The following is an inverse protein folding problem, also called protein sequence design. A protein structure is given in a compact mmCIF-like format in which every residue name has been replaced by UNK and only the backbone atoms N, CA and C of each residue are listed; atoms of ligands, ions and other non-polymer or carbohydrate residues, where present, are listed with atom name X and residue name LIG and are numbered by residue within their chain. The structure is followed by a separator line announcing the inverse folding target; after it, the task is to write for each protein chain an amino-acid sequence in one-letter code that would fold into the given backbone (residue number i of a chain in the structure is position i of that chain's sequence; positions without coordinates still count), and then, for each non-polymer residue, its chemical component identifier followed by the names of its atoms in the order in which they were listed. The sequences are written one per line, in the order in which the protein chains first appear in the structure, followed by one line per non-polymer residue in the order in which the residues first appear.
data_IF_614791198470
#
_entry.id   IF_614791198470
#
_cell.length_a   1.000
_cell.length_b   1.000
_cell.length_c   1.000
_cell.angle_alpha   90.00
_cell.angle_beta   90.00
_cell.angle_gamma   90.00
#
_symmetry.space_group_name_H-M   'P 1'
#
loop_
_entity.id
_entity.type
_entity.pdbx_description
1 polymer ?
#
# COMPACT_ATOMS: atom_id res chain seq x y z
N UNK A 1 -25.18 13.17 15.63
CA UNK A 1 -24.33 12.14 14.48
C UNK A 1 -23.69 12.85 13.75
N UNK A 2 -22.36 12.89 13.81
CA UNK A 2 -21.13 13.90 13.40
C UNK A 2 -21.18 13.59 11.84
N UNK A 3 -21.15 13.54 10.64
CA UNK A 3 -20.64 13.08 9.39
C UNK A 3 -18.85 12.89 9.56
N UNK A 4 -18.59 11.90 10.02
CA UNK A 4 -16.89 11.85 9.85
C UNK A 4 -17.03 11.82 8.11
N UNK A 5 -16.09 13.08 7.39
CA UNK A 5 -15.82 13.30 5.85
C UNK A 5 -14.84 11.83 6.25
N UNK A 6 -15.22 11.21 5.12
CA UNK A 6 -13.96 10.26 4.64
C UNK A 6 -12.90 10.36 4.11
N UNK A 7 -11.75 10.61 4.70
CA UNK A 7 -10.05 10.54 4.19
C UNK A 7 -10.37 10.25 2.82
N UNK A 8 -9.06 11.52 1.88
CA UNK A 8 -8.69 11.69 0.81
C UNK A 8 -8.08 9.92 0.24
N UNK A 9 -9.06 9.22 -0.82
CA UNK A 9 -8.53 8.01 -1.16
C UNK A 9 -7.09 8.13 -1.44
N UNK A 10 -6.47 6.64 -0.92
CA UNK A 10 -5.12 6.41 -1.11
C UNK A 10 -5.09 5.52 -2.46
N UNK A 11 -3.90 5.87 -3.37
CA UNK A 11 -4.13 4.97 -4.51
C UNK A 11 -2.38 3.76 -3.55
N UNK A 12 -2.63 2.78 -3.91
CA UNK A 12 -1.43 2.07 -3.18
C UNK A 12 -0.46 1.39 -4.90
N UNK A 13 0.34 1.69 -4.89
CA UNK A 13 1.21 1.24 -6.32
C UNK A 13 2.71 0.53 -6.00
N UNK A 14 2.73 -0.41 -6.65
CA UNK A 14 3.87 -1.73 -5.66
C UNK A 14 4.44 -1.81 -7.22
N UNK A 15 5.52 -1.06 -7.01
CA UNK A 15 6.71 -0.36 -8.28
C UNK A 15 7.92 -2.42 -8.49
N UNK A 16 7.95 -3.28 -8.27
CA UNK A 16 8.32 -4.51 -7.93
C UNK A 16 10.02 -4.52 -8.97
N UNK A 17 10.93 -3.71 -9.05
CA UNK A 17 11.59 -3.50 -9.44
C UNK A 17 13.11 -4.20 -9.08
N UNK A 18 13.73 -4.88 -9.32
CA UNK A 18 14.85 -6.11 -8.68
C UNK A 18 15.89 -5.63 -9.71
N UNK A 19 16.67 -4.10 -10.00
CA UNK A 19 17.73 -3.63 -10.83
C UNK A 19 18.67 -2.75 -10.36
N UNK A 20 19.98 -2.90 -10.38
CA UNK A 20 20.95 -1.73 -9.73
C UNK A 20 20.94 -2.15 -8.27
N UNK A 21 20.65 -2.84 -7.90
CA UNK A 21 21.20 -2.82 -5.93
C UNK A 21 22.50 -3.95 -6.03
N UNK A 22 22.72 -4.72 -6.69
CA UNK A 22 23.45 -5.71 -6.60
C UNK A 22 23.23 -7.04 -5.48
N UNK A 23 22.04 -6.87 -5.06
CA UNK A 23 21.45 -7.78 -4.60
C UNK A 23 20.31 -8.22 -5.08
N UNK A 24 19.35 -9.43 -4.84
CA UNK A 24 18.54 -9.73 -5.55
C UNK A 24 17.30 -9.89 -4.59
N UNK A 25 15.75 -10.23 -4.93
CA UNK A 25 15.15 -10.14 -4.39
C UNK A 25 14.14 -8.83 -3.64
N UNK A 26 14.57 -8.04 -3.73
CA UNK A 26 13.53 -6.43 -3.54
C UNK A 26 12.44 -6.33 -4.57
N UNK A 27 12.13 -6.70 -5.51
CA UNK A 27 10.95 -7.30 -6.49
C UNK A 27 9.49 -7.88 -5.16
N UNK A 28 10.19 -8.75 -4.44
CA UNK A 28 9.51 -9.14 -3.32
C UNK A 28 8.78 -8.12 -2.47
N UNK A 29 9.14 -6.89 -2.33
CA UNK A 29 9.12 -5.50 -1.33
C UNK A 29 7.70 -5.67 -1.30
N UNK A 30 7.16 -4.96 -2.44
CA UNK A 30 5.90 -4.82 -2.77
C UNK A 30 4.42 -5.87 -2.09
N UNK A 31 4.55 -7.08 -2.37
CA UNK A 31 4.36 -7.99 -1.69
C UNK A 31 4.37 -8.31 -0.34
N UNK A 32 5.48 -8.32 0.11
CA UNK A 32 5.54 -8.48 1.59
C UNK A 32 4.97 -7.37 2.10
N UNK A 33 4.77 -5.98 1.76
CA UNK A 33 4.37 -4.85 2.68
C UNK A 33 2.75 -5.27 2.35
N UNK A 34 2.07 -5.94 1.30
CA UNK A 34 0.88 -5.81 1.27
C UNK A 34 0.45 -6.73 2.02
N UNK A 35 1.00 -8.10 2.64
CA UNK A 35 1.17 -9.33 3.23
C UNK A 35 1.16 -8.89 4.37
N UNK A 36 1.76 -7.58 4.98
CA UNK A 36 1.75 -7.09 6.36
C UNK A 36 0.34 -6.44 6.57
N UNK A 37 -0.49 -6.19 6.07
CA UNK A 37 -1.75 -5.72 6.32
C UNK A 37 -1.93 -4.00 5.76
N UNK A 38 -1.00 -3.61 4.94
CA UNK A 38 -0.71 -2.22 4.68
C UNK A 38 -2.40 -1.72 4.07
N UNK A 39 -3.34 -2.26 3.19
CA UNK A 39 -3.94 -1.41 3.06
C UNK A 39 -5.24 -1.31 4.69
N UNK A 40 -5.34 -2.29 4.78
CA UNK A 40 -6.31 -2.53 6.38
C UNK A 40 -6.00 -1.27 7.76
N UNK A 41 -4.50 -1.39 7.38
CA UNK A 41 -4.18 -0.38 8.85
C UNK A 41 -4.41 1.02 7.96
N UNK A 42 -4.47 1.38 6.53
CA UNK A 42 -4.73 2.65 5.95
C UNK A 42 -6.04 3.08 6.06
N UNK A 43 -6.70 1.99 5.94
CA UNK A 43 -8.66 2.29 6.02
C UNK A 43 -8.93 2.14 7.10
N UNK A 44 -8.55 1.72 8.19
CA UNK A 44 -8.35 1.91 9.74
C UNK A 44 -8.04 3.65 10.20
N UNK A 45 -7.32 4.37 9.56
CA UNK A 45 -7.38 5.51 9.73
C UNK A 45 -8.75 6.24 8.86
N UNK A 46 -9.86 5.86 8.18
CA UNK A 46 -10.61 6.26 7.72
C UNK A 46 -10.52 6.51 6.27
N UNK A 47 -9.38 6.29 5.61
CA UNK A 47 -8.93 6.34 4.61
C UNK A 47 -9.24 5.13 3.44
N UNK A 48 -10.17 5.80 2.34
CA UNK A 48 -10.10 4.50 1.24
C UNK A 48 -8.76 4.38 0.22
N UNK A 49 -8.43 2.79 0.25
CA UNK A 49 -7.72 2.54 -0.71
C UNK A 49 -7.72 1.82 -1.73
N UNK A 50 -7.33 2.40 -2.73
CA UNK A 50 -7.51 1.39 -4.17
C UNK A 50 -5.88 1.01 -4.57
N UNK A 51 -5.89 -0.19 -4.92
CA UNK A 51 -4.87 -0.85 -5.41
C UNK A 51 -4.46 -1.12 -6.48
N UNK A 52 -3.16 -0.63 -6.92
CA UNK A 52 -3.35 -0.74 -8.54
C UNK A 52 -1.92 -1.56 -8.96
N UNK A 53 -1.96 -2.84 -8.45
CA UNK A 53 -1.21 -4.03 -8.74
C UNK A 53 0.77 -3.20 -7.88
#
# INVERSE_FOLDING_TARGET
MSAQTAGRPVALIGASLDLGAGRRGVDMGPSAIRYAGLAGRIEGLGRPVFDWG
#
